data_IF_631984970831
#
_entry.id   IF_631984970831
#
_cell.length_a   1.000
_cell.length_b   1.000
_cell.length_c   1.000
_cell.angle_alpha   90.00
_cell.angle_beta   90.00
_cell.angle_gamma   90.00
#
_symmetry.space_group_name_H-M   'P 1'
#
loop_
_entity.id
_entity.type
_entity.pdbx_description
1 polymer ?
#
# COMPACT_ATOMS: atom_id res chain seq x y z
N UNK A 1 -2.29 -14.50 -3.02
CA UNK A 1 -2.14 -13.01 -3.88
C UNK A 1 -0.93 -13.01 -3.28
N UNK A 2 0.16 -12.52 -4.72
CA UNK A 2 1.39 -12.48 -4.43
C UNK A 2 1.86 -10.51 -3.90
N UNK A 3 2.76 -10.49 -2.97
CA UNK A 3 2.96 -9.50 -2.57
C UNK A 3 4.68 -8.57 -2.28
N UNK A 4 5.02 -7.91 -1.72
CA UNK A 4 5.84 -7.39 -1.19
C UNK A 4 5.66 -6.72 -0.62
N UNK A 5 6.09 -6.16 0.60
CA UNK A 5 6.20 -5.33 1.81
C UNK A 5 7.28 -4.57 1.82
N UNK A 6 7.35 -3.98 3.47
CA UNK A 6 8.93 -3.02 4.11
C UNK A 6 9.69 -4.03 4.56
N UNK A 7 10.81 -3.18 3.71
CA UNK A 7 12.25 -3.85 3.88
C UNK A 7 13.03 -4.01 5.24
N UNK A 8 13.96 -4.38 5.70
CA UNK A 8 14.00 -4.56 7.19
C UNK A 8 15.01 -3.12 6.81
N UNK A 9 14.43 -2.37 8.33
CA UNK A 9 14.84 -0.86 8.48
C UNK A 9 13.27 -0.39 7.86
N UNK A 10 12.50 -0.64 7.30
CA UNK A 10 11.03 0.33 6.74
C UNK A 10 10.34 -0.85 6.89
N UNK A 11 10.16 -1.69 7.88
CA UNK A 11 8.92 -2.93 7.91
C UNK A 11 7.74 -1.81 7.96
N UNK A 12 6.45 -2.85 7.28
CA UNK A 12 4.94 -2.27 7.47
C UNK A 12 4.83 -2.39 9.21
N UNK A 13 3.90 -1.68 9.37
CA UNK A 13 3.77 -1.65 10.72
C UNK A 13 2.42 -2.39 11.01
N UNK A 14 2.96 -2.99 12.02
CA UNK A 14 1.70 -4.17 12.78
C UNK A 14 0.82 -3.53 13.47
N UNK A 15 -0.20 -3.92 13.36
CA UNK A 15 -1.48 -2.87 14.02
C UNK A 15 -2.79 -3.14 13.15
N UNK A 16 -4.15 -2.43 13.49
CA UNK A 16 -5.20 -2.50 12.41
C UNK A 16 -5.82 -1.05 12.72
N UNK A 17 -5.66 -0.69 10.94
CA UNK A 17 -5.19 0.76 10.93
C UNK A 17 -6.53 0.74 9.46
N UNK A 18 -7.32 2.32 9.89
CA UNK A 18 -8.31 2.87 8.92
C UNK A 18 -7.82 2.82 7.63
N UNK A 19 -8.51 2.77 6.63
CA UNK A 19 -8.30 3.27 5.14
C UNK A 19 -8.70 5.13 5.20
N UNK A 20 -7.52 5.55 5.04
CA UNK A 20 -7.57 6.76 4.92
C UNK A 20 -7.75 7.55 3.77
N UNK A 21 -7.56 7.11 3.07
CA UNK A 21 -7.87 7.88 1.64
C UNK A 21 -6.99 7.00 0.08
N UNK A 22 -7.81 7.51 -0.66
CA UNK A 22 -7.45 6.76 -2.05
C UNK A 22 -6.86 7.23 -3.20
N UNK A 23 -5.98 7.07 -3.87
CA UNK A 23 -5.56 8.05 -5.12
C UNK A 23 -4.86 7.10 -6.48
N UNK A 24 -5.62 7.36 -7.36
CA UNK A 24 -5.97 6.34 -8.47
C UNK A 24 -4.33 6.42 -9.24
N UNK A 25 -3.90 7.92 -9.32
CA UNK A 25 -2.58 8.00 -10.24
C UNK A 25 -1.85 8.73 -9.17
N UNK A 26 -1.15 7.92 -8.45
CA UNK A 26 -0.73 8.32 -7.25
C UNK A 26 0.52 8.76 -7.55
N UNK A 27 1.33 9.91 -7.28
CA UNK A 27 2.85 10.06 -7.43
C UNK A 27 3.75 9.77 -6.37
N UNK A 28 4.74 9.12 -6.02
CA UNK A 28 5.73 9.17 -4.68
C UNK A 28 6.82 10.11 -5.05
N UNK A 29 6.19 11.31 -4.79
CA UNK A 29 8.01 12.18 -4.48
C UNK A 29 9.01 11.79 -3.75
N UNK A 30 8.81 10.92 -2.56
CA UNK A 30 10.65 10.70 -1.87
C UNK A 30 10.84 9.52 -2.74
N UNK A 31 10.20 8.71 -3.30
CA UNK A 31 10.93 7.62 -4.37
C UNK A 31 10.77 7.99 -5.82
N UNK A 32 10.39 8.85 -6.02
CA UNK A 32 10.56 9.69 -7.69
C UNK A 32 9.82 8.50 -8.69
N UNK A 33 8.97 7.99 -8.23
CA UNK A 33 8.00 7.21 -9.03
C UNK A 33 6.34 6.86 -8.87
N UNK A 34 5.81 6.35 -9.81
CA UNK A 34 4.34 6.39 -9.96
C UNK A 34 3.85 4.96 -8.77
N UNK A 35 3.05 5.37 -8.16
CA UNK A 35 1.85 4.48 -7.44
C UNK A 35 0.60 4.27 -7.57
N UNK A 36 0.21 3.62 -8.51
CA UNK A 36 -0.95 3.41 -9.32
C UNK A 36 -2.09 2.62 -7.96
N UNK A 37 -3.52 3.44 -8.08
CA UNK A 37 -4.58 2.49 -7.41
C UNK A 37 -3.87 2.45 -5.76
N UNK A 38 -3.51 3.34 -5.69
CA UNK A 38 -2.65 4.00 -4.26
C UNK A 38 -4.33 3.55 -3.09
N UNK A 39 -4.16 2.59 -2.17
CA UNK A 39 -5.36 2.85 -0.86
C UNK A 39 -4.41 3.56 0.47
N UNK A 40 -4.43 4.00 0.91
CA UNK A 40 -3.44 4.12 2.05
C UNK A 40 -4.18 4.15 3.46
N UNK A 41 -3.54 3.33 4.49
CA UNK A 41 -3.70 3.40 5.53
C UNK A 41 -3.19 2.94 6.93
N UNK A 42 -2.43 4.62 6.44
CA UNK A 42 -1.59 5.11 7.63
C UNK A 42 -1.10 6.57 7.28
N UNK A 43 -1.44 7.47 8.15
CA UNK A 43 -0.78 8.67 8.15
C UNK A 43 0.95 9.11 7.58
N UNK A 44 1.25 8.43 7.78
CA UNK A 44 2.80 7.98 7.48
C UNK A 44 3.36 8.10 5.67
N UNK A 45 2.14 7.65 5.25
CA UNK A 45 1.93 7.40 3.42
C UNK A 45 1.91 5.93 3.40
N UNK A 46 1.51 5.24 4.38
CA UNK A 46 1.57 3.50 3.84
C UNK A 46 0.55 3.41 3.33
N UNK A 47 0.95 2.57 1.93
CA UNK A 47 -0.39 2.27 1.28
C UNK A 47 -0.39 0.53 0.35
N UNK A 48 -1.09 0.39 0.03
CA UNK A 48 -1.53 -0.55 -0.71
C UNK A 48 -1.28 -0.11 -2.50
N UNK A 49 -0.50 -0.40 -3.29
CA UNK A 49 -0.42 -0.19 -4.22
C UNK A 49 0.70 -0.97 -5.41
N UNK A 50 -0.42 -1.06 -6.70
CA UNK A 50 0.57 -1.31 -7.96
C UNK A 50 2.28 -1.17 -7.74
N UNK A 51 2.99 -2.14 -7.44
CA UNK A 51 4.89 -2.23 -7.76
C UNK A 51 5.15 -3.40 -7.97
N UNK A 52 6.74 -3.25 -7.31
CA UNK A 52 7.09 -4.66 -7.66
C UNK A 52 6.55 -5.35 -6.53
N UNK A 53 6.58 -6.67 -6.91
CA UNK A 53 6.79 -8.01 -6.54
C UNK A 53 7.96 -8.96 -6.22
N UNK A 54 8.86 -8.00 -6.43
CA UNK A 54 10.29 -8.85 -6.11
C UNK A 54 10.95 -8.07 -5.47
N UNK A 55 11.34 -6.55 -5.20
CA UNK A 55 11.73 -6.02 -4.49
C UNK A 55 10.92 -5.76 -3.30
N UNK A 56 11.79 -5.43 -2.10
CA UNK A 56 10.93 -4.91 -0.98
C UNK A 56 10.74 -3.52 -1.01
N UNK A 57 9.63 -3.41 0.00
CA UNK A 57 9.29 -1.48 -0.69
C UNK A 57 9.68 -0.80 1.02
N UNK A 58 9.61 0.34 0.89
CA UNK A 58 10.26 1.20 2.30
C UNK A 58 8.33 1.34 3.31
N UNK A 59 7.94 0.35 2.86
CA UNK A 59 6.37 0.42 4.20
C UNK A 59 5.27 0.02 3.17
N UNK A 60 5.72 0.12 2.36
CA UNK A 60 4.28 0.17 1.24
C UNK A 60 3.75 -1.25 0.78
N UNK A 61 2.93 -1.31 0.40
CA UNK A 61 1.97 -3.28 0.13
C UNK A 61 2.03 -3.34 -1.37
N UNK A 62 3.21 -3.79 -1.81
CA UNK A 62 3.19 -3.77 -3.55
C UNK A 62 2.30 -4.90 -3.65
N UNK A 63 1.01 -4.99 -4.66
CA UNK A 63 -0.14 -5.72 -5.61
C UNK A 63 0.63 -5.52 -6.74
N UNK A 64 0.52 -6.72 -8.08
CA UNK A 64 0.14 -6.59 -9.37
C UNK A 64 -1.31 -5.87 -9.34
N UNK A 65 -1.08 -5.32 -10.84
CA UNK A 65 -1.89 -4.37 -11.17
C UNK A 65 -4.01 -4.62 -10.90
N UNK A 66 -4.16 -5.86 -11.26
CA UNK A 66 -5.58 -6.15 -10.87
C UNK A 66 -5.64 -6.13 -9.11
N UNK A 67 -5.01 -6.55 -8.74
CA UNK A 67 -4.84 -7.03 -6.84
C UNK A 67 -5.02 -5.36 -6.33
N UNK A 68 -4.12 -4.51 -7.05
CA UNK A 68 -4.12 -3.01 -6.14
C UNK A 68 -5.66 -2.68 -6.61
N UNK A 69 -6.29 -2.81 -7.85
CA UNK A 69 -7.18 -2.51 -8.66
C UNK A 69 -8.26 -2.75 -7.75
N UNK A 70 -8.46 -4.10 -7.59
CA UNK A 70 -9.09 -4.68 -6.82
C UNK A 70 -8.95 -3.60 -4.97
N UNK A 71 -7.84 -3.87 -4.70
CA UNK A 71 -8.24 -3.07 -3.09
C UNK A 71 -8.65 -1.96 -2.98
N UNK A 72 -8.50 -0.91 -4.36
CA UNK A 72 -8.34 0.38 -4.46
C UNK A 72 -9.94 0.58 -4.79
N UNK A 73 -10.88 -0.39 -5.36
CA UNK A 73 -12.67 -0.13 -5.45
C UNK A 73 -13.13 -1.09 -4.11
N UNK A 74 -12.59 -1.69 -3.79
CA UNK A 74 -13.39 -2.58 -2.58
C UNK A 74 -13.08 -1.89 -1.66
N UNK A 75 -12.10 -1.47 -0.78
CA UNK A 75 -12.11 -1.27 0.32
C UNK A 75 -12.36 0.47 0.41
N UNK A 76 -13.26 0.68 1.50
CA UNK A 76 -14.10 1.63 1.55
C UNK A 76 -13.03 2.61 2.80
N UNK A 77 -13.00 3.70 2.19
CA UNK A 77 -12.61 4.83 3.68
C UNK A 77 -12.92 4.92 5.05
N UNK A 78 -12.37 4.34 5.65
CA UNK A 78 -13.29 3.78 7.16
C UNK A 78 -12.99 2.87 7.48
N UNK A 79 -12.74 1.21 6.44
CA UNK A 79 -12.37 0.02 6.98
C UNK A 79 -11.05 0.00 7.50
N UNK A 80 -11.19 -1.23 8.29
CA UNK A 80 -10.07 -1.71 8.93
C UNK A 80 -8.93 -2.46 8.30
N UNK A 81 -7.76 -2.35 8.30
CA UNK A 81 -6.91 -3.26 7.51
C UNK A 81 -5.71 -3.36 8.59
N UNK A 82 -5.72 -4.96 8.84
CA UNK A 82 -5.05 -5.62 10.06
C UNK A 82 -3.93 -5.97 9.51
N UNK A 83 -2.39 -5.88 10.04
CA UNK A 83 -1.54 -5.94 9.86
C UNK A 83 -0.80 -6.38 10.63
N UNK A 84 -0.56 -7.93 10.24
CA UNK A 84 0.01 -9.45 11.23
C UNK A 84 1.32 -9.48 10.90
N UNK A 85 2.00 -10.16 11.91
CA UNK A 85 3.13 -11.05 11.60
C UNK A 85 3.30 -11.75 10.73
#
# INVERSE_FOLDING_TARGET
MAITHGRKGYETPLGTFPVLRKVKDEWSRPYNGPMPWSTYFTESGIAFHEGSLTEPSHGCIHLDPASARFYFTTLSIGESVQVVA
#
